data_IF_662770784230
#
_entry.id   IF_662770784230
#
_cell.length_a   1.000
_cell.length_b   1.000
_cell.length_c   1.000
_cell.angle_alpha   90.00
_cell.angle_beta   90.00
_cell.angle_gamma   90.00
#
_symmetry.space_group_name_H-M   'P 1'
#
loop_
_entity.id
_entity.type
_entity.pdbx_description
1 polymer ?
#
# COMPACT_ATOMS: atom_id res chain seq x y z
N UNK A 1 -22.53 6.07 -10.39
CA UNK A 1 -21.06 5.26 -9.22
C UNK A 1 -21.65 5.51 -7.52
N UNK A 2 -21.68 4.45 -7.16
CA UNK A 2 -22.08 4.40 -5.74
C UNK A 2 -20.96 4.99 -4.97
N UNK A 3 -21.83 5.92 -3.76
CA UNK A 3 -20.98 7.18 -2.88
C UNK A 3 -20.15 6.10 -2.18
N UNK A 4 -20.23 4.77 -1.36
CA UNK A 4 -19.26 4.29 -0.93
C UNK A 4 -17.65 3.57 -2.15
N UNK A 5 -18.62 2.98 -3.29
CA UNK A 5 -16.95 2.86 -4.46
C UNK A 5 -16.06 4.50 -4.65
N UNK A 6 -16.85 5.79 -4.53
CA UNK A 6 -15.81 6.90 -4.38
C UNK A 6 -14.64 7.15 -3.40
N UNK A 7 -15.74 6.86 -2.33
CA UNK A 7 -14.66 6.74 -0.73
C UNK A 7 -13.55 5.72 -0.85
N UNK A 8 -14.30 4.75 -1.12
CA UNK A 8 -13.15 3.44 -1.31
C UNK A 8 -11.96 4.01 -1.84
N UNK A 9 -12.14 4.64 -3.42
CA UNK A 9 -10.95 5.16 -3.87
C UNK A 9 -10.00 5.87 -3.62
N UNK A 10 -10.61 6.76 -3.21
CA UNK A 10 -10.02 8.03 -2.78
C UNK A 10 -9.82 7.78 -1.50
N UNK A 11 -10.15 6.82 -0.57
CA UNK A 11 -9.18 6.25 0.91
C UNK A 11 -8.21 5.29 0.32
N UNK A 12 -8.02 4.98 -0.67
CA UNK A 12 -7.01 3.34 -1.39
C UNK A 12 -6.30 4.36 -1.59
N UNK A 13 -6.19 5.65 -2.58
CA UNK A 13 -5.69 6.55 -3.02
C UNK A 13 -4.75 7.19 -2.33
N UNK A 14 -5.16 7.48 -1.09
CA UNK A 14 -4.50 8.25 -0.27
C UNK A 14 -3.40 7.16 0.77
N UNK A 15 -3.79 6.15 0.67
CA UNK A 15 -2.97 4.79 1.25
C UNK A 15 -1.99 4.68 0.24
N UNK A 16 -2.39 4.79 -0.97
CA UNK A 16 -1.42 4.58 -1.81
C UNK A 16 0.01 5.77 -1.48
N UNK A 17 -0.61 6.91 -1.72
CA UNK A 17 1.10 7.39 -1.37
C UNK A 17 1.63 7.29 0.08
N UNK A 18 0.64 7.03 0.61
CA UNK A 18 1.12 7.03 1.82
C UNK A 18 2.43 5.78 1.39
N UNK A 19 1.70 4.77 1.52
CA UNK A 19 2.55 3.46 0.94
C UNK A 19 3.85 3.85 0.40
N UNK A 20 4.10 4.38 -0.51
CA UNK A 20 5.22 4.72 -1.35
C UNK A 20 6.03 5.63 -0.32
N UNK A 21 5.73 6.70 0.45
CA UNK A 21 6.79 7.23 1.00
C UNK A 21 7.02 6.27 2.13
N UNK A 22 6.22 5.66 2.69
CA UNK A 22 6.72 4.52 3.66
C UNK A 22 7.91 3.49 2.55
N UNK A 23 7.98 3.34 1.74
CA UNK A 23 8.60 2.33 0.87
C UNK A 23 9.89 2.92 0.74
N UNK A 24 10.03 4.13 0.37
CA UNK A 24 10.81 4.70 -0.23
C UNK A 24 11.68 5.11 1.45
N UNK A 25 11.29 4.97 2.44
CA UNK A 25 12.21 5.01 3.33
C UNK A 25 12.20 3.99 3.98
N UNK A 26 11.69 3.12 3.73
CA UNK A 26 12.45 1.17 3.84
C UNK A 26 13.72 0.95 2.99
N UNK A 27 13.25 1.81 1.88
CA UNK A 27 14.27 1.29 0.83
C UNK A 27 15.71 2.45 1.39
N UNK A 28 15.61 3.18 1.61
CA UNK A 28 16.45 4.21 2.17
C UNK A 28 17.39 3.93 3.32
N UNK A 29 16.45 2.97 4.33
CA UNK A 29 16.96 2.36 5.73
C UNK A 29 17.91 1.16 5.33
N UNK A 30 17.51 0.20 4.46
CA UNK A 30 17.71 -1.18 4.24
C UNK A 30 19.03 -0.51 3.49
N UNK A 31 19.55 0.09 1.88
CA UNK A 31 20.74 0.66 1.58
C UNK A 31 21.30 0.97 2.78
N UNK A 32 20.78 1.57 3.40
CA UNK A 32 22.33 2.34 4.72
C UNK A 32 22.55 0.94 5.62
N UNK A 33 21.61 -0.10 5.97
CA UNK A 33 22.07 -1.09 6.42
C UNK A 33 22.75 -2.20 6.26
N UNK A 34 22.56 -2.46 4.73
CA UNK A 34 23.81 -2.84 3.57
C UNK A 34 25.04 -2.12 3.45
N UNK A 35 25.24 -0.84 3.31
CA UNK A 35 26.54 -0.32 3.42
C UNK A 35 26.96 -0.43 4.68
N UNK A 36 25.95 -0.67 6.17
CA UNK A 36 26.70 -0.87 7.48
C UNK A 36 27.33 -1.93 7.39
N UNK A 37 26.06 -3.11 6.90
CA UNK A 37 26.58 -4.70 7.44
C UNK A 37 28.14 -4.93 6.61
N UNK A 38 28.19 -4.50 5.08
CA UNK A 38 29.72 -4.56 4.78
C UNK A 38 30.63 -3.55 5.32
N UNK A 39 30.85 -2.93 5.86
CA UNK A 39 31.52 -1.96 7.04
C UNK A 39 31.89 -2.75 8.50
N UNK A 40 30.63 -3.50 9.09
CA UNK A 40 30.86 -4.07 10.29
C UNK A 40 29.90 -5.47 10.51
N UNK A 41 31.04 -6.58 10.53
CA UNK A 41 30.83 -7.98 10.43
C UNK A 41 30.22 -8.30 11.98
N UNK A 42 29.19 -7.18 12.04
CA UNK A 42 28.40 -7.58 13.51
C UNK A 42 26.94 -8.24 13.44
N UNK A 43 26.63 -9.42 14.36
CA UNK A 43 25.39 -10.64 13.49
C UNK A 43 24.42 -9.78 14.40
N UNK A 44 24.09 -8.67 14.66
CA UNK A 44 23.18 -8.15 14.95
C UNK A 44 21.92 -7.65 14.56
N UNK A 45 22.00 -8.16 13.14
CA UNK A 45 20.77 -7.27 12.26
C UNK A 45 19.69 -7.88 12.15
N UNK A 46 19.20 -9.22 13.09
CA UNK A 46 17.73 -9.72 13.00
C UNK A 46 16.90 -9.27 13.65
N UNK A 47 16.60 -8.01 14.10
CA UNK A 47 15.60 -6.96 14.19
C UNK A 47 14.69 -6.72 13.34
N UNK A 48 13.59 -7.36 13.18
CA UNK A 48 13.13 -7.28 11.60
C UNK A 48 12.24 -5.23 12.61
N UNK A 49 12.43 -4.77 11.18
CA UNK A 49 12.17 -3.42 11.09
C UNK A 49 10.92 -3.40 11.71
N UNK A 50 9.91 -2.88 12.45
CA UNK A 50 8.68 -2.77 12.71
C UNK A 50 8.03 -2.04 11.56
N UNK A 51 8.67 -1.07 10.93
CA UNK A 51 8.19 -0.18 10.16
C UNK A 51 7.72 -0.51 8.41
N UNK A 52 8.63 -1.73 8.04
CA UNK A 52 8.89 -2.87 7.13
C UNK A 52 7.07 -3.53 7.06
N UNK A 53 6.69 -3.69 8.50
CA UNK A 53 5.47 -4.25 8.48
C UNK A 53 4.29 -3.62 8.75
N UNK A 54 3.81 -2.37 9.00
CA UNK A 54 3.21 -1.14 8.81
C UNK A 54 3.54 -0.92 7.20
N UNK A 55 4.40 -0.87 6.09
CA UNK A 55 4.52 -0.93 5.20
C UNK A 55 3.77 -1.99 4.51
N UNK A 56 3.77 -2.87 4.48
CA UNK A 56 3.10 -4.00 3.90
C UNK A 56 1.93 -4.19 3.92
N UNK A 57 1.25 -3.55 5.40
CA UNK A 57 -0.19 -3.66 5.91
C UNK A 57 -0.99 -2.44 5.09
N UNK A 58 0.02 -1.25 4.86
CA UNK A 58 -0.42 -0.30 4.31
C UNK A 58 -0.44 -0.28 2.67
N UNK A 59 0.51 -1.08 1.60
CA UNK A 59 0.25 -1.41 0.57
C UNK A 59 -0.62 -2.08 0.71
N UNK A 60 -1.16 -2.92 1.42
CA UNK A 60 -1.95 -4.12 1.12
C UNK A 60 -3.63 -3.60 1.38
N UNK A 61 -3.79 -2.70 2.30
CA UNK A 61 -4.81 -1.54 2.76
C UNK A 61 -5.36 -0.81 1.35
N UNK A 62 -4.10 -0.30 0.77
CA UNK A 62 -4.35 0.30 -0.47
C UNK A 62 -4.56 0.14 -1.84
N UNK A 63 -4.67 -1.65 -2.03
CA UNK A 63 -5.24 -2.21 -3.02
C UNK A 63 -6.20 -2.96 -2.40
N UNK A 64 -6.58 -3.33 -1.85
CA UNK A 64 -8.20 -3.89 -1.45
C UNK A 64 -8.92 -2.06 -1.14
N UNK A 65 -8.77 -1.13 -1.05
CA UNK A 65 -9.37 -0.02 -0.75
C UNK A 65 -9.87 0.48 -2.46
N UNK A 66 -8.75 0.09 -3.37
CA UNK A 66 -8.94 0.35 -4.58
C UNK A 66 -9.24 -0.57 -5.19
N UNK A 67 -9.48 -2.17 -4.78
CA UNK A 67 -10.27 -2.86 -5.87
C UNK A 67 -11.53 -2.96 -5.51
N UNK A 68 -12.23 -2.59 -4.05
CA UNK A 68 -13.23 -2.87 -3.67
C UNK A 68 -13.81 -1.83 -4.65
N UNK A 69 -13.31 -0.70 -4.87
CA UNK A 69 -13.79 0.96 -5.65
C UNK A 69 -13.83 0.74 -6.63
N UNK A 70 -13.10 -0.45 -7.51
CA UNK A 70 -13.09 -0.68 -8.55
C UNK A 70 -14.22 -1.61 -9.13
N UNK A 71 -14.43 -2.39 -8.43
CA UNK A 71 -15.01 -3.74 -8.14
C UNK A 71 -16.58 -3.02 -8.03
N UNK A 72 -16.88 -1.82 -7.44
CA UNK A 72 -18.41 -1.06 -7.32
C UNK A 72 -18.45 -0.25 -8.52
N UNK A 73 -17.43 0.36 -9.04
CA UNK A 73 -17.18 0.82 -9.88
C UNK A 73 -18.29 -0.01 -11.53
N UNK A 74 -17.01 -1.05 -11.71
CA UNK A 74 -17.82 -2.02 -12.54
C UNK A 74 -19.19 -2.52 -12.46
N UNK A 75 -19.62 -2.89 -10.83
CA UNK A 75 -21.56 -3.22 -10.83
C UNK A 75 -22.13 -2.01 -10.76
N UNK A 76 -21.76 -1.26 -10.94
CA UNK A 76 -23.06 0.26 -11.20
C UNK A 76 -23.55 0.24 -12.79
N UNK A 77 -21.65 0.45 -13.43
CA UNK A 77 -22.02 0.24 -14.73
C UNK A 77 -22.76 -0.65 -15.27
N UNK A 78 -22.62 -2.70 -14.93
CA UNK A 78 -23.54 -3.27 -14.82
C UNK A 78 -24.78 -2.90 -14.85
N UNK A 79 -25.29 -2.39 -13.79
CA UNK A 79 -26.32 -3.01 -13.42
C UNK A 79 -27.18 -1.21 -14.66
N UNK A 80 -26.65 -0.17 -14.55
CA UNK A 80 -27.66 0.83 -15.50
C UNK A 80 -27.26 0.15 -17.44
N UNK A 81 -26.31 -0.56 -17.62
CA UNK A 81 -26.59 -1.41 -19.07
C UNK A 81 -27.90 -2.29 -18.76
N UNK A 82 -28.14 -2.82 -17.66
CA UNK A 82 -29.36 -3.88 -17.42
C UNK A 82 -30.85 -3.48 -17.83
N UNK A 83 -30.77 -2.23 -17.02
CA UNK A 83 -32.05 -1.02 -17.56
C UNK A 83 -32.45 -0.34 -18.52
N UNK A 84 -31.71 -0.32 -19.23
CA UNK A 84 -31.84 0.15 -21.17
C UNK A 84 -32.28 -1.10 -21.99
#
# INVERSE_FOLDING_TARGET
MSVLGRISLILGLILLIVAIILATLNFITIRDYLVALTAQRSRDFYNVNPRLWITYLVVFGSGLFLGLGMVWSVMARRQHRATE
#
